data_IF_545068624795
#
_entry.id   IF_545068624795
#
_cell.length_a   1.000
_cell.length_b   1.000
_cell.length_c   1.000
_cell.angle_alpha   90.00
_cell.angle_beta   90.00
_cell.angle_gamma   90.00
#
_symmetry.space_group_name_H-M   'P 1'
#
loop_
_entity.id
_entity.type
_entity.pdbx_description
1 polymer ?
#
# COMPACT_ATOMS: atom_id res chain seq x y z
N UNK A 1 28.00 3.73 20.93
CA UNK A 1 27.96 4.80 21.36
C UNK A 1 26.49 5.56 20.63
N UNK A 2 25.18 5.53 20.89
CA UNK A 2 24.23 5.58 19.89
C UNK A 2 23.95 7.12 20.47
N UNK A 3 24.21 8.17 20.34
CA UNK A 3 23.82 9.46 20.31
C UNK A 3 22.15 9.35 19.89
N UNK A 4 21.51 9.42 21.55
CA UNK A 4 19.76 10.19 21.14
C UNK A 4 19.74 10.94 20.91
N UNK A 5 19.26 11.31 19.19
CA UNK A 5 18.73 12.29 18.89
C UNK A 5 17.61 12.82 19.54
N UNK A 6 17.85 13.88 20.76
CA UNK A 6 16.97 14.82 21.66
C UNK A 6 15.39 15.02 20.63
N UNK A 7 14.31 14.54 20.54
CA UNK A 7 13.40 15.41 19.70
C UNK A 7 13.39 16.57 19.91
N UNK A 8 13.86 17.69 20.87
CA UNK A 8 14.33 18.97 20.46
C UNK A 8 15.38 19.53 19.39
N UNK A 9 15.92 18.08 18.86
CA UNK A 9 17.09 18.71 17.78
C UNK A 9 16.21 18.34 16.14
N UNK A 10 15.33 17.85 16.46
CA UNK A 10 14.48 17.64 14.98
C UNK A 10 14.20 19.24 15.09
N UNK A 11 13.97 19.17 13.43
CA UNK A 11 13.60 20.84 12.71
C UNK A 11 12.44 20.16 11.93
N UNK A 12 11.43 21.48 12.08
CA UNK A 12 10.05 21.61 11.69
C UNK A 12 10.29 21.35 9.95
N UNK A 13 10.95 21.08 9.79
CA UNK A 13 11.44 20.71 8.24
C UNK A 13 11.69 19.45 8.26
N UNK A 14 12.57 18.92 8.75
CA UNK A 14 12.53 17.29 8.80
C UNK A 14 11.02 16.71 9.10
N UNK A 15 10.51 16.90 10.31
CA UNK A 15 9.24 16.86 10.44
C UNK A 15 8.21 16.50 9.09
N UNK A 16 8.13 17.57 8.27
CA UNK A 16 7.60 17.94 6.73
C UNK A 16 8.40 16.82 6.48
N UNK A 17 9.25 16.19 6.24
CA UNK A 17 10.20 15.46 5.24
C UNK A 17 9.96 14.18 5.55
N UNK A 18 9.58 14.53 6.67
CA UNK A 18 9.22 12.71 7.36
C UNK A 18 7.86 12.06 7.16
N UNK A 19 7.07 13.60 7.00
CA UNK A 19 5.46 13.25 6.78
C UNK A 19 4.81 12.85 5.67
N UNK A 20 6.00 13.46 4.48
CA UNK A 20 5.75 13.51 2.97
C UNK A 20 5.61 11.50 2.45
N UNK A 21 6.53 10.96 2.82
CA UNK A 21 6.14 9.72 2.60
C UNK A 21 4.81 9.09 2.70
N UNK A 22 4.31 9.48 4.11
CA UNK A 22 3.13 8.97 4.47
C UNK A 22 1.97 9.70 4.05
N UNK A 23 1.93 10.95 3.77
CA UNK A 23 1.01 11.63 2.57
C UNK A 23 0.60 10.95 1.26
N UNK A 24 1.80 10.84 0.78
CA UNK A 24 2.12 10.59 -0.79
C UNK A 24 0.82 9.06 -0.87
N UNK A 25 1.43 7.91 0.05
CA UNK A 25 0.75 6.65 0.44
C UNK A 25 -0.33 6.73 0.63
N UNK A 26 -1.17 7.66 1.63
CA UNK A 26 -2.27 7.44 1.57
C UNK A 26 -3.27 7.85 0.81
N UNK A 27 -2.70 9.42 -0.09
CA UNK A 27 -3.28 9.72 -1.19
C UNK A 27 -3.35 8.49 -2.36
N UNK A 28 -2.46 7.85 -2.65
CA UNK A 28 -1.81 6.67 -3.26
C UNK A 28 -2.77 5.79 -2.99
N UNK A 29 -3.31 5.46 -1.44
CA UNK A 29 -4.07 4.10 -1.30
C UNK A 29 -5.45 4.94 -1.94
N UNK A 30 -5.57 6.11 -1.50
CA UNK A 30 -7.15 6.44 -1.67
C UNK A 30 -7.51 7.01 -3.31
N UNK A 31 -6.67 7.19 -4.20
CA UNK A 31 -6.95 7.53 -5.85
C UNK A 31 -6.67 6.08 -6.39
N UNK A 32 -5.64 5.46 -6.43
CA UNK A 32 -5.36 4.19 -7.05
C UNK A 32 -6.39 2.56 -6.57
N UNK A 33 -6.43 2.77 -5.33
CA UNK A 33 -7.31 1.27 -4.59
C UNK A 33 -8.56 2.10 -4.74
N UNK A 34 -9.01 3.45 -3.82
CA UNK A 34 -10.25 2.98 -3.54
C UNK A 34 -11.31 3.67 -4.61
N UNK A 35 -10.37 4.76 -5.61
CA UNK A 35 -11.44 5.52 -6.35
C UNK A 35 -11.07 4.77 -7.65
N UNK A 36 -10.00 4.47 -8.49
CA UNK A 36 -9.63 3.86 -9.45
C UNK A 36 -9.78 2.80 -10.06
N UNK A 37 -9.60 1.95 -9.31
CA UNK A 37 -9.97 -0.07 -9.27
C UNK A 37 -11.66 -0.32 -9.19
N UNK A 38 -12.34 0.55 -8.53
CA UNK A 38 -13.49 0.17 -8.86
C UNK A 38 -14.06 1.24 -10.07
N UNK A 39 -13.69 2.23 -10.31
CA UNK A 39 -13.92 3.02 -11.66
C UNK A 39 -13.48 2.10 -12.63
N UNK A 40 -12.26 1.70 -13.05
CA UNK A 40 -12.20 0.43 -13.79
C UNK A 40 -13.27 -0.67 -13.93
N UNK A 41 -13.31 -0.98 -13.29
CA UNK A 41 -14.34 -2.09 -13.12
C UNK A 41 -15.72 -1.42 -13.34
N UNK A 42 -16.62 -0.40 -13.05
CA UNK A 42 -17.61 0.12 -13.44
C UNK A 42 -17.74 0.72 -14.80
N UNK A 43 -16.58 1.15 -15.62
CA UNK A 43 -16.22 1.64 -17.02
C UNK A 43 -15.83 0.17 -18.09
N UNK A 44 -16.42 -0.74 -17.26
CA UNK A 44 -16.37 -1.71 -18.08
C UNK A 44 -14.47 -1.76 -19.27
N UNK A 45 -12.95 -1.48 -18.61
CA UNK A 45 -12.41 -1.21 -19.21
C UNK A 45 -11.69 -2.70 -19.60
N UNK A 46 -12.09 -3.69 -19.11
CA UNK A 46 -11.72 -5.18 -19.04
C UNK A 46 -10.76 -5.18 -17.25
N UNK A 47 -10.19 -7.11 -18.15
CA UNK A 47 -8.81 -6.94 -16.99
C UNK A 47 -7.36 -6.41 -17.25
N UNK A 48 -7.52 -5.90 -18.32
CA UNK A 48 -6.06 -4.83 -18.53
C UNK A 48 -6.11 -3.87 -17.49
N UNK A 49 -7.58 -3.46 -17.41
CA UNK A 49 -7.30 -1.95 -16.47
C UNK A 49 -7.11 -2.05 -15.13
N UNK A 50 -7.00 -3.29 -14.93
CA UNK A 50 -6.96 -3.60 -13.52
C UNK A 50 -5.07 -3.83 -12.86
N UNK A 51 -4.81 -3.40 -13.91
CA UNK A 51 -3.13 -3.46 -13.87
C UNK A 51 -2.68 -2.03 -13.88
N UNK A 52 -3.59 -0.64 -13.97
CA UNK A 52 -3.62 0.77 -14.24
C UNK A 52 -2.76 1.24 -12.49
N UNK A 53 -4.04 0.60 -11.79
CA UNK A 53 -3.55 0.98 -10.44
C UNK A 53 -2.65 0.16 -9.56
N UNK A 54 -1.98 -0.86 -10.53
CA UNK A 54 -1.54 -1.65 -9.28
C UNK A 54 -0.19 -1.41 -10.08
N UNK A 55 0.29 -0.80 -11.31
CA UNK A 55 1.35 -0.01 -11.83
C UNK A 55 1.60 0.70 -11.06
N UNK A 56 0.78 2.26 -10.68
CA UNK A 56 0.45 3.30 -10.05
C UNK A 56 1.19 3.13 -8.32
N UNK A 57 0.58 1.79 -7.88
CA UNK A 57 1.11 1.54 -6.69
C UNK A 57 2.33 1.09 -6.96
N UNK A 58 2.50 0.57 -7.57
CA UNK A 58 4.34 0.37 -8.03
C UNK A 58 5.32 1.28 -8.10
N UNK A 59 5.27 2.30 -8.92
CA UNK A 59 5.93 3.53 -8.89
C UNK A 59 5.77 4.24 -8.00
N UNK A 60 4.51 4.50 -7.01
CA UNK A 60 4.73 4.78 -5.51
C UNK A 60 5.65 4.00 -4.92
N UNK A 61 6.11 2.73 -4.72
CA UNK A 61 6.24 2.11 -4.00
C UNK A 61 7.87 1.90 -4.23
N UNK A 62 8.09 1.78 -5.73
CA UNK A 62 9.34 2.07 -6.37
C UNK A 62 10.22 3.85 -5.80
N UNK A 63 9.30 4.80 -6.04
CA UNK A 63 9.52 6.18 -5.96
C UNK A 63 10.06 6.08 -4.34
N UNK A 64 9.26 5.54 -3.37
CA UNK A 64 9.77 5.52 -1.94
C UNK A 64 10.87 4.61 -1.39
N UNK A 65 11.34 3.93 -2.02
CA UNK A 65 13.05 3.53 -1.87
C UNK A 65 13.59 3.96 -2.58
N UNK A 66 13.57 4.52 -3.49
CA UNK A 66 14.72 5.36 -4.14
C UNK A 66 15.03 6.70 -3.34
N UNK A 67 13.98 7.50 -2.82
CA UNK A 67 13.68 8.49 -2.49
C UNK A 67 14.49 8.37 -0.67
N UNK A 68 14.29 7.60 -0.47
CA UNK A 68 14.67 6.76 1.13
C UNK A 68 16.01 6.41 1.09
N UNK A 69 16.88 5.66 -0.13
CA UNK A 69 18.32 5.98 -0.36
C UNK A 69 18.77 6.84 -0.16
N UNK A 70 18.05 7.98 -0.65
CA UNK A 70 18.91 9.42 -0.96
C UNK A 70 18.59 10.70 0.20
N UNK A 71 18.14 9.90 1.24
CA UNK A 71 17.94 10.87 2.45
C UNK A 71 18.79 10.51 3.50
N UNK A 72 19.93 12.18 3.79
CA UNK A 72 20.14 11.84 4.85
C UNK A 72 19.96 11.71 6.52
N UNK A 73 19.03 12.43 6.16
CA UNK A 73 18.68 12.39 7.80
C UNK A 73 18.10 11.19 8.62
N UNK A 74 18.38 10.46 9.05
CA UNK A 74 17.99 9.37 10.25
C UNK A 74 16.72 9.21 9.98
N UNK A 75 16.55 10.15 10.89
CA UNK A 75 14.66 10.39 11.10
C UNK A 75 14.09 10.79 9.78
N UNK A 76 13.86 11.19 8.70
CA UNK A 76 13.34 11.41 7.83
C UNK A 76 13.49 9.79 6.96
N UNK A 77 14.97 9.55 6.99
CA UNK A 77 14.89 8.32 6.47
C UNK A 77 14.36 6.97 6.90
N UNK A 78 13.88 6.93 8.14
CA UNK A 78 13.45 6.02 8.67
C UNK A 78 12.02 5.47 8.41
N UNK A 79 10.93 6.79 8.23
CA UNK A 79 10.01 6.99 7.62
C UNK A 79 9.91 6.73 6.12
N UNK A 80 10.54 7.01 5.34
CA UNK A 80 10.83 6.43 4.11
C UNK A 80 10.81 4.90 4.11
N UNK A 81 11.32 4.66 4.49
CA UNK A 81 11.88 3.07 4.74
C UNK A 81 10.32 2.50 5.93
N UNK A 82 9.64 3.25 6.63
CA UNK A 82 8.29 2.76 6.84
C UNK A 82 7.69 2.61 5.54
N UNK A 83 7.36 3.79 4.97
CA UNK A 83 6.44 3.84 3.89
C UNK A 83 6.44 2.80 2.65
N UNK A 84 8.01 2.77 2.32
CA UNK A 84 8.02 1.34 1.58
C UNK A 84 7.73 -0.29 2.22
N UNK A 85 8.11 -0.56 3.00
CA UNK A 85 7.43 -1.80 4.02
C UNK A 85 6.45 -1.84 3.96
N UNK A 86 4.87 -0.20 4.50
CA UNK A 86 3.75 -1.01 3.90
C UNK A 86 3.24 -1.29 2.71
N UNK A 87 4.12 -0.93 1.51
CA UNK A 87 3.95 -0.65 0.08
C UNK A 87 4.08 -2.33 -0.04
N UNK A 88 5.45 -2.81 0.34
CA UNK A 88 5.52 -4.27 0.36
C UNK A 88 4.62 -5.40 1.14
N UNK A 89 4.04 -4.86 1.89
CA UNK A 89 2.67 -5.23 2.59
C UNK A 89 1.50 -5.52 1.57
N UNK A 90 0.93 -4.45 1.13
CA UNK A 90 0.16 -4.07 0.02
C UNK A 90 0.33 -5.10 -1.00
N UNK A 91 1.86 -5.17 -1.47
CA UNK A 91 1.65 -6.27 -2.78
C UNK A 91 1.64 -7.59 -2.48
N UNK A 92 1.70 -8.17 -1.22
CA UNK A 92 0.89 -9.51 -0.75
C UNK A 92 -0.44 -9.70 -0.92
N UNK A 93 -1.03 -8.25 -0.42
CA UNK A 93 -2.83 -7.92 -0.74
C UNK A 93 -2.63 -8.46 -2.27
N UNK A 94 -2.59 -8.27 -3.17
CA UNK A 94 -2.17 -7.82 -4.91
C UNK A 94 -1.97 -9.35 -4.91
N UNK A 95 -1.19 -10.34 -4.10
CA UNK A 95 -0.46 -11.67 -4.55
C UNK A 95 -1.16 -12.55 -4.30
N UNK A 96 -1.94 -12.28 -3.39
CA UNK A 96 -3.04 -13.43 -2.66
C UNK A 96 -4.49 -12.97 -3.57
N UNK A 97 -4.56 -11.88 -3.77
CA UNK A 97 -5.71 -11.72 -4.58
C UNK A 97 -5.52 -12.29 -5.91
N UNK A 98 -4.35 -12.14 -7.03
CA UNK A 98 -3.93 -12.31 -8.14
C UNK A 98 -3.99 -13.89 -7.80
N UNK A 99 -3.51 -14.69 -7.04
CA UNK A 99 -3.61 -16.35 -6.64
C UNK A 99 -5.47 -16.97 -6.90
N UNK A 100 -6.15 -15.80 -6.25
CA UNK A 100 -7.20 -16.42 -6.10
C UNK A 100 -8.02 -16.17 -7.29
N UNK A 101 -7.58 -15.27 -8.05
CA UNK A 101 -8.29 -14.88 -9.59
C UNK A 101 -7.90 -15.69 -10.28
N UNK A 102 -6.49 -16.04 -10.71
CA UNK A 102 -5.88 -17.34 -11.24
C UNK A 102 -6.91 -18.86 -10.66
N UNK A 103 -6.95 -19.10 -9.74
CA UNK A 103 -7.63 -20.38 -9.14
C UNK A 103 -9.17 -20.15 -9.86
N UNK A 104 -9.90 -19.25 -9.68
CA UNK A 104 -11.51 -18.73 -10.42
C UNK A 104 -11.46 -18.67 -12.26
N UNK A 105 -10.13 -18.28 -12.75
CA UNK A 105 -10.14 -18.67 -14.07
C UNK A 105 -10.18 -20.21 -14.31
N UNK A 106 -9.25 -20.84 -13.57
CA UNK A 106 -9.10 -22.11 -13.81
C UNK A 106 -10.57 -23.24 -13.62
N UNK A 107 -11.21 -22.75 -12.65
CA UNK A 107 -12.54 -23.24 -12.13
C UNK A 107 -13.17 -23.01 -13.57
N UNK A 108 -13.25 -21.64 -13.49
CA UNK A 108 -14.42 -21.23 -14.83
C UNK A 108 -14.26 -21.76 -15.85
N UNK A 109 -13.31 -22.29 -16.62
CA UNK A 109 -12.66 -22.80 -17.77
C UNK A 109 -13.10 -24.52 -17.91
N UNK A 110 -12.85 -24.81 -16.82
CA UNK A 110 -13.16 -26.43 -15.95
C UNK A 110 -14.31 -26.65 -16.66
N UNK A 111 -15.34 -25.74 -16.63
CA UNK A 111 -17.11 -25.84 -16.37
C UNK A 111 -17.45 -26.25 -17.91
N UNK A 112 -18.10 -27.55 -17.94
CA UNK A 112 -19.11 -27.72 -19.68
C UNK A 112 -19.76 -26.75 -20.07
N UNK A 113 -20.60 -26.03 -19.21
CA UNK A 113 -21.36 -25.05 -19.27
C UNK A 113 -20.93 -23.86 -19.46
N UNK A 114 -21.05 -23.38 -20.20
CA UNK A 114 -20.26 -22.01 -20.53
C UNK A 114 -21.26 -20.79 -19.55
N UNK A 115 -22.78 -20.85 -19.42
CA UNK A 115 -23.32 -19.57 -18.61
C UNK A 115 -23.05 -19.94 -17.23
N UNK A 116 -22.71 -21.39 -17.03
CA UNK A 116 -22.28 -21.39 -15.54
C UNK A 116 -20.98 -20.99 -15.16
N UNK A 117 -20.34 -21.19 -16.22
CA UNK A 117 -18.34 -20.82 -16.12
C UNK A 117 -18.37 -19.05 -16.26
N UNK A 118 -19.50 -18.40 -16.39
CA UNK A 118 -19.59 -17.50 -16.39
C UNK A 118 -19.83 -16.51 -14.81
N UNK A 119 -20.88 -17.26 -14.52
CA UNK A 119 -21.53 -17.71 -13.03
C UNK A 119 -20.52 -17.47 -12.12
N UNK A 120 -19.90 -18.78 -12.74
CA UNK A 120 -18.70 -18.78 -11.22
C UNK A 120 -17.55 -17.59 -11.57
N UNK A 121 -16.82 -17.13 -12.46
CA UNK A 121 -15.82 -16.74 -12.74
C UNK A 121 -16.40 -15.14 -12.11
N UNK A 122 -17.34 -14.60 -11.93
CA UNK A 122 -17.83 -13.43 -11.98
C UNK A 122 -17.74 -13.47 -10.39
N UNK A 123 -18.84 -14.71 -10.02
CA UNK A 123 -18.65 -14.71 -8.19
C UNK A 123 -17.74 -14.74 -7.43
N UNK A 124 -16.76 -15.81 -8.14
CA UNK A 124 -14.91 -15.64 -7.59
C UNK A 124 -14.23 -14.77 -7.60
N UNK A 125 -14.24 -13.83 -8.79
CA UNK A 125 -13.29 -12.69 -9.07
C UNK A 125 -13.73 -11.89 -8.07
N UNK A 126 -14.87 -11.32 -7.51
CA UNK A 126 -15.42 -10.39 -6.88
C UNK A 126 -15.38 -10.60 -5.03
N UNK A 127 -15.16 -12.18 -4.77
CA UNK A 127 -14.63 -12.22 -3.65
C UNK A 127 -12.95 -12.24 -3.32
N UNK A 128 -12.39 -12.81 -4.80
CA UNK A 128 -10.86 -12.68 -4.82
C UNK A 128 -10.14 -11.09 -4.28
N UNK A 129 -11.19 -9.75 -4.69
CA UNK A 129 -10.57 -9.04 -4.65
C UNK A 129 -10.74 -8.37 -2.75
N UNK A 130 -11.18 -9.36 -2.33
CA UNK A 130 -11.62 -8.93 -0.56
C UNK A 130 -10.48 -8.89 -0.02
N UNK A 131 -9.14 -9.66 -0.59
CA UNK A 131 -7.84 -10.11 0.15
C UNK A 131 -7.08 -8.26 0.24
N UNK A 132 -7.08 -7.77 -1.16
CA UNK A 132 -6.60 -6.52 -1.31
C UNK A 132 -7.16 -5.43 -0.57
N UNK A 133 -8.85 -5.50 -0.90
CA UNK A 133 -9.28 -4.24 0.16
C UNK A 133 -8.99 -4.36 1.76
N UNK A 134 -8.99 -5.69 2.10
CA UNK A 134 -8.26 -5.34 3.45
C UNK A 134 -6.80 -5.04 3.97
N UNK A 135 -5.93 -5.33 2.77
CA UNK A 135 -4.63 -5.24 2.92
C UNK A 135 -4.27 -3.56 3.05
N UNK A 136 -5.61 -2.73 1.98
CA UNK A 136 -4.88 -1.29 1.11
C UNK A 136 -6.09 -0.46 2.94
N UNK A 137 -6.76 -0.96 3.52
CA UNK A 137 -7.34 -0.87 5.34
C UNK A 137 -6.76 -1.13 5.92
N UNK A 138 -5.42 -1.88 6.52
CA UNK A 138 -4.83 -2.09 7.28
C UNK A 138 -3.50 -1.51 6.64
N UNK A 139 -2.45 -1.16 5.58
CA UNK A 139 -2.06 -0.40 4.87
C UNK A 139 -2.02 1.62 5.53
N UNK A 140 -3.40 1.36 5.53
CA UNK A 140 -3.79 3.30 5.47
C UNK A 140 -3.69 3.34 7.13
N UNK A 141 -4.24 2.87 8.05
CA UNK A 141 -4.34 2.61 8.98
C UNK A 141 -2.83 2.65 9.50
N UNK A 142 -2.12 2.21 9.32
CA UNK A 142 -0.37 1.87 9.80
C UNK A 142 -0.15 3.08 9.03
N UNK A 143 -0.54 3.99 7.70
CA UNK A 143 0.81 4.92 7.17
C UNK A 143 -0.05 6.70 8.03
N UNK A 144 -1.61 5.88 8.36
CA UNK A 144 -2.08 7.76 9.65
C UNK A 144 -1.18 7.64 11.16
N UNK A 145 -1.07 6.15 11.47
CA UNK A 145 -0.33 6.16 12.76
C UNK A 145 1.03 6.50 12.35
N UNK A 146 1.94 5.91 11.49
CA UNK A 146 3.28 6.67 10.96
C UNK A 146 3.29 8.11 10.62
N UNK A 147 2.01 8.66 9.59
CA UNK A 147 2.11 10.35 10.14
C UNK A 147 2.18 10.78 11.19
N UNK A 148 1.08 10.35 11.99
CA UNK A 148 1.14 10.89 13.73
C UNK A 148 2.70 10.86 14.13
N UNK A 149 3.00 9.50 13.69
CA UNK A 149 4.35 9.04 14.96
C UNK A 149 5.50 10.57 14.40
N UNK A 150 5.31 10.57 12.78
CA UNK A 150 6.39 12.10 12.08
C UNK A 150 5.55 13.53 12.94
N UNK A 151 4.71 13.57 13.09
CA UNK A 151 4.09 14.83 13.73
C UNK A 151 4.86 15.10 15.28
N UNK A 152 5.13 13.74 15.88
CA UNK A 152 5.37 13.61 17.49
C UNK A 152 6.69 13.13 17.46
N UNK A 153 7.08 13.58 16.75
CA UNK A 153 9.37 13.74 16.37
C UNK A 153 9.69 12.35 16.84
N UNK A 154 8.86 11.02 16.37
CA UNK A 154 9.23 9.32 17.10
C UNK A 154 9.49 8.95 15.82
N UNK A 155 10.44 7.81 15.99
CA UNK A 155 11.60 7.25 15.17
C UNK A 155 10.56 6.43 14.91
N UNK A 156 9.72 5.26 13.84
CA UNK A 156 9.70 4.32 13.70
C UNK A 156 10.67 2.92 13.80
N UNK A 157 9.65 2.02 14.86
CA UNK A 157 10.80 0.93 15.78
C UNK A 157 11.47 0.78 16.59
N UNK A 158 11.29 1.85 17.38
CA UNK A 158 11.55 2.40 18.91
C UNK A 158 10.65 2.62 19.48
N UNK A 159 10.83 1.61 20.28
CA UNK A 159 9.46 1.67 21.68
C UNK A 159 10.46 2.68 22.74
N UNK A 160 9.96 3.49 23.06
CA UNK A 160 9.90 4.71 23.99
C UNK A 160 10.23 4.10 24.97
N UNK A 161 11.25 3.85 25.77
CA UNK A 161 11.31 3.32 27.04
C UNK A 161 9.58 4.14 27.87
N UNK A 162 9.19 3.50 28.51
CA UNK A 162 8.08 4.12 29.80
C UNK A 162 9.23 4.73 30.56
N UNK A 163 8.85 6.13 30.94
CA UNK A 163 9.70 7.15 31.81
C UNK A 163 8.12 6.54 33.42
#
# INVERSE_FOLDING_TARGET
MDAQLSGSQISGAEVKQAQLPHNLFIAGLFIFNLLMAPAVIALKIGMAGLFIPLLCSGCLVSYSYWRGSKVTSRFTAAHWKLAYKSGLLLFVGYAISGTLIFIAWLFSISMNDASMGQIVWTALTRIALVPTLIFVMITMVMEFSAYSAATKKKIPGKSVPAV
#
